data_IF_244629449837
#
_entry.id   IF_244629449837
#
_cell.length_a   1.000
_cell.length_b   1.000
_cell.length_c   1.000
_cell.angle_alpha   90.00
_cell.angle_beta   90.00
_cell.angle_gamma   90.00
#
_symmetry.space_group_name_H-M   'P 1'
#
loop_
_entity.id
_entity.type
_entity.pdbx_description
1 polymer ?
#
# COMPACT_ATOMS: atom_id res chain seq x y z
N UNK A 1 -4.79 -3.97 -17.38
CA UNK A 1 -3.61 -2.30 -17.14
C UNK A 1 -1.99 -3.20 -16.39
N UNK A 2 -1.18 -3.14 -17.65
CA UNK A 2 0.07 -3.59 -17.14
C UNK A 2 1.28 -2.84 -16.49
N UNK A 3 2.04 -3.23 -15.62
CA UNK A 3 2.73 -2.20 -14.75
C UNK A 3 3.45 -0.96 -15.33
N UNK A 4 3.52 -1.17 -16.83
CA UNK A 4 4.49 -0.14 -17.90
C UNK A 4 2.89 1.07 -18.17
N UNK A 5 2.06 0.21 -18.24
CA UNK A 5 0.77 1.31 -18.91
C UNK A 5 0.46 2.19 -18.03
N UNK A 6 0.74 2.03 -16.47
CA UNK A 6 0.16 2.42 -15.39
C UNK A 6 1.46 3.64 -15.56
N UNK A 7 2.86 2.96 -15.21
CA UNK A 7 3.50 4.14 -14.99
C UNK A 7 3.80 5.15 -16.02
N UNK A 8 3.57 5.13 -17.57
CA UNK A 8 3.65 5.98 -18.29
C UNK A 8 2.17 7.38 -18.14
N UNK A 9 1.06 6.10 -17.69
CA UNK A 9 -0.02 7.36 -17.32
C UNK A 9 0.02 8.49 -16.65
N UNK A 10 0.76 7.51 -15.24
CA UNK A 10 1.42 8.67 -13.78
C UNK A 10 2.37 9.67 -14.67
N UNK A 11 3.55 9.14 -15.07
CA UNK A 11 4.56 10.35 -15.89
C UNK A 11 3.48 11.42 -16.64
N UNK A 12 2.92 10.87 -17.36
CA UNK A 12 1.80 11.76 -18.37
C UNK A 12 1.21 13.38 -17.40
N UNK A 13 1.02 12.57 -16.37
CA UNK A 13 0.75 13.74 -15.63
C UNK A 13 1.35 14.77 -14.74
N UNK A 14 2.69 14.71 -14.72
CA UNK A 14 3.97 15.26 -14.22
C UNK A 14 3.30 16.83 -13.91
N UNK A 15 3.07 17.36 -14.69
CA UNK A 15 2.07 18.96 -14.72
C UNK A 15 1.19 19.19 -13.98
N UNK A 16 0.65 18.00 -13.50
CA UNK A 16 -0.50 17.82 -12.53
C UNK A 16 -0.74 17.00 -10.94
N UNK A 17 0.15 17.13 -9.91
CA UNK A 17 0.56 16.56 -9.39
C UNK A 17 -0.39 15.97 -8.14
N UNK A 18 -1.56 16.67 -7.97
CA UNK A 18 -3.07 16.17 -7.58
C UNK A 18 -3.44 14.74 -8.33
N UNK A 19 -3.32 14.82 -9.94
CA UNK A 19 -4.03 13.97 -10.57
C UNK A 19 -2.45 13.04 -10.75
N UNK A 20 -1.41 13.10 -10.44
CA UNK A 20 -0.27 11.81 -10.27
C UNK A 20 -0.66 10.96 -8.81
N UNK A 21 -1.13 11.53 -8.16
CA UNK A 21 -0.99 11.09 -6.49
C UNK A 21 -2.45 10.75 -6.59
N UNK A 22 -3.22 11.13 -7.65
CA UNK A 22 -5.03 10.48 -7.55
C UNK A 22 -4.74 8.69 -8.61
N UNK A 23 -4.20 8.77 -9.48
CA UNK A 23 -3.68 7.61 -9.96
C UNK A 23 -2.86 6.25 -9.75
N UNK A 24 -1.57 7.10 -8.31
CA UNK A 24 -0.99 6.08 -8.12
C UNK A 24 -1.81 5.54 -6.75
N UNK A 25 -2.65 6.58 -6.48
CA UNK A 25 -3.77 6.29 -4.87
C UNK A 25 -4.35 4.87 -5.26
N UNK A 26 -5.20 5.49 -6.27
CA UNK A 26 -6.43 3.81 -7.13
C UNK A 26 -5.95 2.89 -7.61
N UNK A 27 -4.86 3.21 -7.92
CA UNK A 27 -3.44 1.68 -8.24
C UNK A 27 -3.34 1.11 -7.07
N UNK A 28 -2.73 1.84 -6.21
CA UNK A 28 -2.26 1.03 -4.51
C UNK A 28 -2.95 1.08 -3.47
N UNK A 29 -4.64 1.51 -3.60
CA UNK A 29 -5.34 1.34 -2.46
C UNK A 29 -6.56 0.61 -2.73
N UNK A 30 -6.82 0.06 -3.96
CA UNK A 30 -7.57 -0.73 -4.28
C UNK A 30 -9.18 0.48 -4.04
N UNK A 31 -8.98 2.13 -4.10
CA UNK A 31 -10.11 3.03 -3.77
C UNK A 31 -10.67 2.93 -5.44
N UNK A 32 -12.17 2.65 -5.47
CA UNK A 32 -12.71 3.62 -6.70
C UNK A 32 -12.30 5.16 -7.25
N UNK A 33 -11.80 5.32 -8.15
CA UNK A 33 -11.98 6.86 -8.62
C UNK A 33 -12.63 8.15 -8.36
N UNK A 34 -13.96 7.44 -7.94
CA UNK A 34 -15.40 8.65 -7.38
C UNK A 34 -14.79 8.61 -5.82
N UNK A 35 -14.71 7.47 -5.03
CA UNK A 35 -14.29 7.57 -3.69
C UNK A 35 -13.31 8.36 -3.35
N UNK A 36 -12.13 8.30 -4.27
CA UNK A 36 -10.81 8.86 -4.38
C UNK A 36 -11.00 10.32 -4.22
N UNK A 37 -11.89 10.44 -5.21
CA UNK A 37 -11.89 12.20 -5.89
C UNK A 37 -13.45 12.68 -4.44
N UNK A 38 -13.44 12.14 -3.25
CA UNK A 38 -14.00 12.63 -1.82
C UNK A 38 -13.19 12.86 -0.75
N UNK A 39 -11.75 12.24 -0.96
CA UNK A 39 -10.83 12.44 0.19
C UNK A 39 -10.63 13.68 0.21
N UNK A 40 -10.60 13.71 1.68
CA UNK A 40 -10.39 14.86 2.42
C UNK A 40 -9.09 14.68 3.22
N UNK A 41 -8.33 16.29 3.66
CA UNK A 41 -6.97 16.03 4.58
C UNK A 41 -7.29 15.39 5.43
N UNK A 42 -8.46 15.71 6.15
CA UNK A 42 -9.22 15.34 7.54
C UNK A 42 -9.06 13.51 7.11
N UNK A 43 -9.38 12.97 6.01
CA UNK A 43 -9.20 11.30 6.05
C UNK A 43 -8.25 11.13 6.20
N UNK A 44 -6.76 11.75 6.12
CA UNK A 44 -5.68 10.86 6.17
C UNK A 44 -4.90 11.09 7.52
N UNK A 45 -4.51 9.42 7.78
CA UNK A 45 -3.61 9.30 8.73
C UNK A 45 -2.38 9.15 8.58
N UNK A 46 -1.79 9.99 9.18
CA UNK A 46 -0.04 10.37 9.20
C UNK A 46 1.16 9.67 9.72
N UNK A 47 0.27 8.97 11.21
CA UNK A 47 0.87 7.99 12.37
C UNK A 47 1.56 6.79 12.11
N UNK A 48 0.96 6.35 10.90
CA UNK A 48 1.69 4.93 10.30
C UNK A 48 2.60 4.74 8.84
N UNK A 49 3.82 4.26 9.03
CA UNK A 49 4.42 3.64 7.81
C UNK A 49 3.81 4.33 6.54
N UNK A 50 2.77 3.82 6.24
CA UNK A 50 1.99 4.21 4.89
C UNK A 50 0.68 5.44 5.78
N UNK A 51 0.39 6.07 4.67
CA UNK A 51 -0.59 7.15 4.82
C UNK A 51 -1.93 6.30 4.62
N UNK A 52 -2.60 6.14 5.96
CA UNK A 52 -3.90 5.62 5.83
C UNK A 52 -5.33 6.38 5.62
N UNK A 53 -6.17 6.17 5.03
CA UNK A 53 -6.92 6.76 4.36
C UNK A 53 -8.28 6.07 4.91
N UNK A 54 -9.38 6.98 5.53
CA UNK A 54 -10.18 6.49 5.94
C UNK A 54 -11.79 7.28 5.04
N UNK A 55 -11.72 5.63 4.45
CA UNK A 55 -13.05 6.06 3.72
C UNK A 55 -14.46 6.06 4.20
N UNK A 56 -15.16 7.44 4.02
CA UNK A 56 -16.64 7.26 4.99
C UNK A 56 -17.62 6.81 4.18
N UNK A 57 -18.50 5.93 5.04
CA UNK A 57 -19.41 5.03 4.67
C UNK A 57 -20.59 6.28 3.45
N UNK A 58 -20.49 7.65 4.08
CA UNK A 58 -21.05 8.82 3.25
C UNK A 58 -20.63 8.32 1.68
N UNK A 59 -19.57 8.28 1.11
CA UNK A 59 -19.13 8.11 0.06
C UNK A 59 -19.22 6.88 -1.14
N UNK A 60 -19.28 6.32 -0.11
CA UNK A 60 -19.44 4.69 -0.60
C UNK A 60 -20.31 3.87 -0.82
N UNK A 61 -20.94 3.73 -1.94
CA UNK A 61 -22.00 3.04 -2.82
C UNK A 61 -22.83 2.22 -1.51
N UNK A 62 -22.07 1.25 -0.88
CA UNK A 62 -22.34 0.33 0.02
C UNK A 62 -23.01 0.76 1.64
N UNK A 63 -22.41 1.97 2.01
CA UNK A 63 -22.90 2.59 3.13
C UNK A 63 -21.65 1.83 4.33
N UNK A 64 -20.59 1.72 4.06
CA UNK A 64 -19.78 0.83 4.98
C UNK A 64 -18.42 1.55 4.79
N UNK A 65 -18.29 2.10 5.47
CA UNK A 65 -16.93 2.98 5.81
C UNK A 65 -15.58 2.37 5.68
N UNK A 66 -14.48 2.08 5.44
CA UNK A 66 -13.32 1.11 5.15
C UNK A 66 -11.95 2.43 4.95
N UNK A 67 -11.02 1.54 5.98
CA UNK A 67 -9.92 1.93 5.91
C UNK A 67 -8.78 1.30 4.96
N UNK A 68 -7.92 2.03 4.32
CA UNK A 68 -7.11 1.48 3.21
C UNK A 68 -5.61 2.16 3.09
N UNK A 69 -4.65 1.69 2.59
CA UNK A 69 -3.06 2.66 2.50
C UNK A 69 -2.95 3.09 1.17
N UNK A 70 -2.04 3.77 1.29
CA UNK A 70 -1.37 4.55 0.02
C UNK A 70 0.00 3.71 -0.25
N UNK A 71 0.27 3.77 -1.74
CA UNK A 71 1.89 3.45 -1.63
C UNK A 71 2.72 4.59 -1.28
N UNK A 72 3.99 4.09 -0.65
CA UNK A 72 5.26 5.04 -0.47
C UNK A 72 5.28 5.81 -1.04
N UNK A 73 5.04 5.76 -2.50
CA UNK A 73 5.54 6.84 -3.61
C UNK A 73 4.18 7.77 -4.03
N UNK A 74 2.89 7.53 -3.48
CA UNK A 74 1.43 8.11 -3.39
C UNK A 74 1.74 8.78 -2.45
N UNK A 75 2.26 8.46 -0.89
CA UNK A 75 2.35 9.16 -0.12
C UNK A 75 3.49 10.53 -0.21
N UNK A 76 4.34 10.11 -0.81
CA UNK A 76 5.60 11.14 -0.84
C UNK A 76 5.02 12.33 -1.87
N UNK A 77 4.15 11.95 -3.26
CA UNK A 77 3.73 12.75 -3.93
C UNK A 77 2.29 13.48 -3.12
N UNK A 78 1.77 12.92 -2.34
CA UNK A 78 1.00 13.74 -1.58
C UNK A 78 1.51 15.24 -0.82
N UNK A 79 2.76 14.37 -0.04
CA UNK A 79 3.49 14.79 0.78
C UNK A 79 3.75 16.69 0.03
N UNK A 80 3.99 16.82 -1.32
CA UNK A 80 4.26 17.81 -1.68
C UNK A 80 3.47 18.96 -2.00
N UNK A 81 2.42 18.90 -1.97
CA UNK A 81 1.42 19.86 -1.23
C UNK A 81 0.24 19.56 -0.30
N UNK A 82 0.25 18.58 0.80
CA UNK A 82 -0.49 18.72 1.78
C UNK A 82 -0.42 19.44 2.92
N UNK A 83 0.65 20.20 2.76
CA UNK A 83 0.93 21.71 3.81
C UNK A 83 0.07 22.34 3.48
N UNK A 84 -0.17 22.81 1.65
CA UNK A 84 -1.14 24.03 1.62
C UNK A 84 -2.49 23.66 1.44
N UNK A 85 -3.18 22.29 2.21
CA UNK A 85 -4.67 21.77 2.36
C UNK A 85 -5.15 22.10 3.36
N UNK A 86 -5.98 22.75 3.67
CA UNK A 86 -6.54 22.69 5.06
C UNK A 86 -7.44 21.31 5.13
N UNK A 87 -8.07 20.98 6.49
CA UNK A 87 -9.38 19.86 6.90
C UNK A 87 -9.91 19.32 5.73
N UNK A 88 -10.64 20.56 5.34
CA UNK A 88 -11.66 20.45 4.48
C UNK A 88 -11.32 20.08 2.57
N UNK A 89 -10.17 20.85 2.77
CA UNK A 89 -9.51 20.79 0.76
C UNK A 89 -9.44 18.78 1.07
N UNK A 90 -9.75 18.86 -0.76
CA UNK A 90 -9.77 17.37 -1.34
C UNK A 90 -8.13 17.43 -1.54
N UNK A 91 -8.09 16.17 -1.13
CA UNK A 91 -6.15 15.30 -1.68
C UNK A 91 -5.74 15.91 -2.81
N UNK A 92 -6.81 15.08 -3.75
CA UNK A 92 -6.94 14.27 -5.03
C UNK A 92 -7.34 15.70 -6.61
N UNK A 93 -8.07 16.73 -5.91
CA UNK A 93 -8.14 17.40 -7.11
C UNK A 93 -8.73 18.73 -6.18
N UNK A 94 -8.22 19.79 -6.93
CA UNK A 94 -8.82 21.43 -6.76
C UNK A 94 -10.48 21.78 -7.89
N UNK A 95 -10.86 21.05 -7.66
CA UNK A 95 -11.81 21.26 -8.68
C UNK A 95 -13.01 21.79 -7.52
N UNK A 96 -13.71 23.30 -7.54
CA UNK A 96 -14.58 23.23 -7.22
C UNK A 96 -15.99 22.73 -7.64
N UNK A 97 -16.41 22.22 -8.80
CA UNK A 97 -17.04 21.51 -9.51
C UNK A 97 -18.05 20.39 -8.64
N UNK A 98 -19.33 20.53 -8.79
CA UNK A 98 -20.13 19.25 -8.01
C UNK A 98 -19.44 17.94 -8.59
N UNK A 99 -19.79 16.36 -8.19
CA UNK A 99 -18.95 15.62 -8.04
C UNK A 99 -18.83 14.87 -9.06
N UNK A 100 -20.32 14.99 -10.27
CA UNK A 100 -20.38 14.24 -11.51
C UNK A 100 -19.86 14.98 -12.20
N UNK A 101 -19.40 16.31 -12.40
CA UNK A 101 -18.52 16.92 -13.26
C UNK A 101 -16.89 16.95 -12.53
N UNK A 102 -16.53 16.67 -11.79
CA UNK A 102 -15.24 15.92 -11.38
C UNK A 102 -14.77 14.87 -11.96
N UNK A 103 -15.85 13.22 -11.65
CA UNK A 103 -15.78 12.43 -12.53
C UNK A 103 -15.88 12.33 -13.81
N UNK A 104 -16.68 13.21 -14.45
CA UNK A 104 -16.50 13.41 -16.02
C UNK A 104 -15.20 14.31 -16.47
N UNK A 105 -14.68 15.14 -15.52
CA UNK A 105 -13.66 15.83 -16.17
C UNK A 105 -11.99 14.67 -15.90
N UNK A 106 -12.29 14.17 -14.96
CA UNK A 106 -10.98 13.31 -14.78
C UNK A 106 -11.12 11.78 -15.88
N UNK A 107 -12.23 11.20 -15.85
CA UNK A 107 -12.62 10.61 -17.55
C UNK A 107 -12.17 11.38 -18.75
N UNK A 108 -12.32 12.31 -19.05
CA UNK A 108 -11.57 13.32 -19.98
C UNK A 108 -10.39 13.12 -20.10
N UNK A 109 -9.68 13.55 -19.17
CA UNK A 109 -8.40 13.71 -18.95
C UNK A 109 -7.71 12.19 -18.86
N UNK A 110 -7.70 10.92 -18.77
CA UNK A 110 -7.82 9.82 -18.89
C UNK A 110 -7.92 10.00 -20.18
N UNK A 111 -9.07 9.99 -20.82
CA UNK A 111 -9.33 9.54 -22.53
C UNK A 111 -8.15 10.09 -23.20
N UNK A 112 -7.82 11.56 -22.96
CA UNK A 112 -6.71 12.58 -23.59
C UNK A 112 -4.99 11.44 -22.98
N UNK A 113 -5.09 11.19 -22.02
CA UNK A 113 -3.90 10.19 -21.99
C UNK A 113 -3.51 9.28 -22.10
N UNK A 114 -4.98 8.61 -22.92
CA UNK A 114 -4.71 7.54 -23.68
C UNK A 114 -4.09 7.69 -25.38
N UNK A 115 -4.75 8.26 -25.58
CA UNK A 115 -4.57 8.52 -26.93
C UNK A 115 -3.38 9.09 -27.07
N UNK A 116 -2.69 10.11 -26.11
CA UNK A 116 -1.44 10.87 -26.41
C UNK A 116 -0.37 9.60 -26.22
N UNK A 117 -0.68 8.39 -25.51
CA UNK A 117 0.48 7.12 -24.82
C UNK A 117 0.15 5.86 -26.09
N UNK A 118 -0.90 6.14 -26.99
CA UNK A 118 -1.41 5.33 -27.89
C UNK A 118 -1.85 3.94 -27.23
N UNK A 119 -2.55 4.46 -26.16
CA UNK A 119 -2.89 3.36 -25.05
C UNK A 119 -4.71 3.26 -25.91
N UNK A 120 -4.51 3.60 -26.83
CA UNK A 120 -6.39 4.22 -27.02
C UNK A 120 -7.45 2.62 -27.60
N UNK A 121 -7.28 1.45 -27.17
CA UNK A 121 -7.62 0.31 -27.63
C UNK A 121 -9.21 0.31 -27.34
N UNK A 122 -10.03 0.40 -27.97
CA UNK A 122 -11.31 0.09 -27.41
C UNK A 122 -11.88 -1.27 -27.77
N UNK A 123 -12.94 -1.77 -27.04
CA UNK A 123 -13.96 -2.48 -27.27
C UNK A 123 -14.92 -2.49 -28.77
N UNK A 124 -14.45 -3.66 -29.40
CA UNK A 124 -15.92 -3.32 -30.76
C UNK A 124 -17.15 -3.37 -29.93
N UNK A 125 -17.77 -4.25 -28.98
CA UNK A 125 -19.19 -3.75 -28.27
C UNK A 125 -19.45 -2.78 -27.80
N UNK A 126 -18.76 -1.75 -27.29
CA UNK A 126 -19.71 -0.57 -26.62
C UNK A 126 -18.80 0.83 -26.89
N UNK A 127 -17.64 0.21 -27.81
CA UNK A 127 -16.63 1.60 -28.05
C UNK A 127 -15.80 2.08 -26.83
N UNK A 128 -16.33 1.29 -25.75
CA UNK A 128 -15.07 1.85 -24.25
C UNK A 128 -13.71 1.55 -24.65
N UNK A 129 -12.72 2.51 -24.30
CA UNK A 129 -11.31 2.21 -24.18
C UNK A 129 -11.07 0.64 -22.67
N UNK A 130 -10.21 -0.15 -23.44
CA UNK A 130 -9.59 -1.15 -22.53
C UNK A 130 -9.46 -0.60 -21.12
N UNK A 131 -8.90 0.58 -21.01
CA UNK A 131 -8.21 0.75 -20.07
C UNK A 131 -9.21 2.47 -19.60
N UNK A 132 -9.82 2.23 -18.12
CA UNK A 132 -11.05 3.03 -17.21
C UNK A 132 -10.44 3.13 -16.20
N UNK A 133 -11.10 4.12 -15.67
CA UNK A 133 -10.82 4.21 -14.06
C UNK A 133 -10.80 2.63 -13.19
N UNK A 134 -11.48 2.10 -13.33
CA UNK A 134 -11.75 0.84 -13.32
C UNK A 134 -10.28 0.07 -13.53
N UNK A 135 -9.84 0.58 -14.14
CA UNK A 135 -8.60 -0.69 -14.74
C UNK A 135 -7.46 -0.25 -13.71
N UNK A 136 -7.44 0.60 -12.84
CA UNK A 136 -6.37 1.31 -11.20
C UNK A 136 -7.02 0.36 -10.41
N UNK A 137 -8.12 0.16 -10.07
CA UNK A 137 -8.86 -1.09 -8.75
C UNK A 137 -8.10 -2.00 -9.29
N UNK A 138 -8.59 -2.45 -10.68
CA UNK A 138 -8.44 -4.02 -10.59
C UNK A 138 -7.13 -4.52 -10.78
N UNK A 139 -6.28 -3.47 -11.11
CA UNK A 139 -4.64 -3.95 -11.12
C UNK A 139 -4.25 -3.98 -9.79
N UNK A 140 -4.57 -3.20 -8.42
CA UNK A 140 -4.75 -3.49 -7.12
C UNK A 140 -5.31 -4.53 -6.87
N UNK A 141 -6.44 -4.91 -7.28
CA UNK A 141 -7.28 -6.11 -7.13
C UNK A 141 -6.67 -7.21 -7.38
N UNK A 142 -6.42 -7.49 -8.42
CA UNK A 142 -5.59 -8.59 -9.16
C UNK A 142 -4.15 -9.24 -8.10
N UNK A 143 -3.19 -7.51 -8.21
CA UNK A 143 -2.00 -8.20 -7.09
C UNK A 143 -2.31 -8.53 -5.79
N UNK A 144 -3.08 -7.91 -4.73
CA UNK A 144 -3.55 -8.16 -3.58
C UNK A 144 -4.15 -10.00 -3.41
N UNK A 145 -4.98 -10.42 -4.65
CA UNK A 145 -5.23 -11.66 -4.32
C UNK A 145 -4.15 -12.40 -5.26
N UNK A 146 -3.45 -12.34 -5.63
CA UNK A 146 -2.12 -13.53 -6.33
C UNK A 146 -1.32 -13.07 -4.89
N UNK A 147 -1.15 -12.36 -4.15
CA UNK A 147 -0.37 -12.63 -2.85
C UNK A 147 -0.93 -12.95 -1.45
N UNK A 148 -2.23 -12.66 -1.50
CA UNK A 148 -2.37 -12.68 -0.12
C UNK A 148 -4.45 -13.08 -0.09
N UNK A 149 -4.80 -13.78 -1.33
CA UNK A 149 -5.90 -14.51 -1.98
C UNK A 149 -7.15 -13.29 -1.66
N UNK A 150 -8.06 -13.85 -2.28
CA UNK A 150 -9.54 -12.86 -2.59
C UNK A 150 -10.00 -12.04 -1.24
N UNK A 151 -10.12 -12.82 -0.09
CA UNK A 151 -10.59 -12.53 0.82
C UNK A 151 -9.54 -10.87 1.75
N UNK A 152 -8.72 -10.56 1.55
CA UNK A 152 -8.22 -9.59 1.29
C UNK A 152 -8.01 -8.54 0.82
N UNK A 153 -8.08 -9.09 -0.71
CA UNK A 153 -8.17 -8.22 -1.95
C UNK A 153 -9.84 -7.61 -2.04
N UNK A 154 -10.56 -8.08 -1.51
CA UNK A 154 -11.79 -8.03 -0.99
C UNK A 154 -12.35 -6.71 0.02
N UNK A 155 -11.61 -7.14 1.26
CA UNK A 155 -11.21 -6.06 2.25
C UNK A 155 -11.07 -4.91 2.15
N UNK A 156 -9.67 -4.65 1.53
CA UNK A 156 -8.99 -3.73 0.87
C UNK A 156 -9.94 -2.83 0.03
N UNK A 157 -10.56 -3.40 -1.18
CA UNK A 157 -11.59 -2.66 -2.21
C UNK A 157 -13.15 -2.64 -1.27
N UNK A 158 -13.49 -3.12 -0.61
CA UNK A 158 -14.41 -3.19 0.48
C UNK A 158 -15.74 -3.69 -0.77
N UNK A 159 -15.56 -5.26 -1.28
CA UNK A 159 -16.25 -5.86 -1.74
C UNK A 159 -16.72 -7.06 -0.90
N UNK A 160 -18.12 -7.17 -1.34
CA UNK A 160 -18.77 -8.11 -0.56
C UNK A 160 -17.50 -9.94 -0.91
N UNK A 161 -17.36 -10.21 -0.20
CA UNK A 161 -16.00 -11.27 -0.02
C UNK A 161 -17.31 -12.68 0.56
N UNK A 162 -16.66 -13.55 0.14
CA UNK A 162 -17.27 -15.29 1.34
C UNK A 162 -16.82 -14.78 2.45
N UNK A 163 -18.11 -14.83 3.46
CA UNK A 163 -18.09 -14.99 4.73
C UNK A 163 -16.80 -13.83 5.38
N UNK A 164 -17.02 -12.73 5.06
CA UNK A 164 -16.41 -11.63 5.55
C UNK A 164 -16.50 -11.11 6.92
N UNK A 165 -18.03 -11.79 6.98
CA UNK A 165 -18.47 -11.34 8.71
C UNK A 165 -17.49 -11.95 9.42
N UNK A 166 -16.77 -13.53 9.77
CA UNK A 166 -15.74 -13.75 10.19
C UNK A 166 -14.29 -13.93 9.86
N UNK A 167 -14.34 -12.85 9.14
CA UNK A 167 -12.62 -11.99 8.68
C UNK A 167 -12.69 -10.76 9.81
N UNK A 168 -11.94 -11.18 11.20
CA UNK A 168 -11.91 -10.28 12.04
C UNK A 168 -10.12 -9.05 11.57
N UNK A 169 -10.04 -8.91 10.90
CA UNK A 169 -8.79 -8.74 10.43
C UNK A 169 -8.54 -6.78 10.98
N UNK A 170 -7.99 -6.81 11.50
CA UNK A 170 -7.70 -5.77 12.17
C UNK A 170 -6.51 -4.42 11.41
N UNK A 171 -6.52 -3.35 11.42
CA UNK A 171 -5.59 -2.29 10.72
C UNK A 171 -4.18 -2.59 10.58
N UNK A 172 -4.07 -2.75 11.78
CA UNK A 172 -2.22 -3.52 12.10
C UNK A 172 -2.02 -4.77 10.88
N UNK A 173 -2.64 -5.50 10.71
CA UNK A 173 -2.59 -6.96 10.07
C UNK A 173 -2.99 -6.23 8.74
N UNK A 174 -3.89 -5.51 8.25
CA UNK A 174 -3.96 -5.06 7.05
C UNK A 174 -2.86 -3.77 6.64
N UNK A 175 -2.33 -3.05 7.87
CA UNK A 175 -0.84 -2.36 6.97
C UNK A 175 0.26 -3.90 7.07
N UNK A 176 0.21 -4.32 7.57
CA UNK A 176 1.53 -5.67 7.67
C UNK A 176 1.57 -6.17 6.29
N UNK A 177 0.61 -6.83 5.54
CA UNK A 177 -0.08 -7.34 4.75
C UNK A 177 0.23 -6.35 3.43
N UNK A 178 -0.34 -5.00 3.75
CA UNK A 178 -0.15 -4.16 2.84
C UNK A 178 1.26 -3.90 2.29
N UNK A 179 2.30 -3.75 3.68
CA UNK A 179 4.02 -3.74 2.88
C UNK A 179 4.47 -4.76 2.04
N UNK A 180 3.80 -5.79 2.49
CA UNK A 180 4.24 -7.47 1.72
C UNK A 180 4.02 -7.37 0.33
N UNK A 181 2.82 -6.58 0.13
CA UNK A 181 2.02 -6.73 -1.53
C UNK A 181 2.99 -5.52 -2.02
N UNK A 182 3.04 -4.30 -1.04
CA UNK A 182 3.22 -2.65 -1.83
C UNK A 182 4.27 -2.77 -2.93
N UNK A 183 5.54 -4.06 -2.43
CA UNK A 183 6.91 -4.11 -3.49
C UNK A 183 6.30 -4.05 -5.16
N UNK A 184 5.27 -4.61 -5.11
CA UNK A 184 4.43 -5.41 -6.45
C UNK A 184 3.52 -4.35 -7.09
N UNK A 185 3.06 -3.85 -6.22
CA UNK A 185 1.95 -2.59 -6.45
C UNK A 185 3.08 -0.98 -6.86
N UNK A 186 4.25 -1.02 -6.61
CA UNK A 186 4.89 0.06 -6.74
C UNK A 186 5.48 0.90 -8.06
N UNK A 187 5.06 1.80 -8.65
CA UNK A 187 5.57 1.41 -10.56
C UNK A 187 6.79 2.21 -10.82
N UNK A 188 7.49 2.80 -9.88
CA UNK A 188 8.73 3.45 -10.31
C UNK A 188 9.57 2.26 -9.49
N UNK A 189 10.38 2.12 -9.89
CA UNK A 189 11.70 1.29 -9.48
C UNK A 189 12.68 1.38 -8.51
N UNK A 190 12.92 2.73 -8.85
CA UNK A 190 13.40 4.06 -7.29
C UNK A 190 12.76 3.75 -6.16
N UNK A 191 11.22 3.95 -6.09
CA UNK A 191 10.47 3.31 -5.18
C UNK A 191 10.52 1.88 -4.74
N UNK A 192 10.80 1.12 -5.63
CA UNK A 192 10.72 -0.77 -5.66
C UNK A 192 12.49 -0.67 -4.67
N UNK A 193 13.20 -0.24 -5.38
CA UNK A 193 14.46 -0.22 -4.41
C UNK A 193 14.67 0.03 -3.30
N UNK A 194 14.35 1.26 -2.78
CA UNK A 194 14.04 2.03 -1.36
C UNK A 194 13.28 1.20 -0.30
N UNK A 195 12.39 0.54 -1.10
CA UNK A 195 11.11 -0.48 -0.27
C UNK A 195 12.33 -1.73 0.03
N UNK A 196 13.14 -2.22 -0.78
CA UNK A 196 13.60 -3.58 -0.85
C UNK A 196 15.14 -3.03 -0.23
N UNK A 197 15.56 -2.04 -0.15
CA UNK A 197 16.51 -1.93 1.08
C UNK A 197 16.28 -1.63 2.34
N UNK A 198 15.60 -0.11 2.57
CA UNK A 198 14.43 -0.85 4.07
C UNK A 198 14.50 -2.44 4.36
N UNK A 199 14.05 -2.92 3.80
CA UNK A 199 13.48 -4.07 4.26
C UNK A 199 14.56 -4.85 4.83
N UNK A 200 15.75 -4.97 3.73
CA UNK A 200 16.99 -5.76 3.93
C UNK A 200 18.44 -4.85 5.52
N UNK A 201 17.92 -3.35 5.13
CA UNK A 201 18.22 -2.93 6.39
C UNK A 201 17.78 -3.76 7.76
N UNK A 202 16.30 -3.99 8.16
CA UNK A 202 15.72 -4.18 9.07
C UNK A 202 15.95 -5.77 9.25
N UNK A 203 16.23 -6.62 8.15
CA UNK A 203 16.48 -7.85 8.53
C UNK A 203 17.84 -7.86 9.12
N UNK A 204 19.18 -7.26 8.80
CA UNK A 204 20.46 -7.09 8.63
C UNK A 204 20.38 -6.83 10.78
N UNK A 205 19.48 -6.10 10.67
CA UNK A 205 19.73 -5.33 12.09
C UNK A 205 19.24 -6.05 13.47
N UNK A 206 17.83 -7.07 12.84
CA UNK A 206 17.49 -8.01 13.47
C UNK A 206 18.73 -9.14 13.59
N UNK A 207 19.58 -9.65 13.06
CA UNK A 207 20.60 -11.03 12.73
C UNK A 207 21.48 -10.05 13.71
N UNK A 208 21.80 -8.86 13.27
CA UNK A 208 23.14 -8.54 14.54
C UNK A 208 22.50 -8.71 15.93
N UNK A 209 21.38 -8.34 16.36
CA UNK A 209 20.76 -8.34 17.34
C UNK A 209 20.65 -9.81 17.81
N UNK A 210 20.30 -10.92 16.85
CA UNK A 210 19.75 -12.29 16.92
C UNK A 210 21.43 -12.84 17.23
N UNK A 211 22.58 -12.44 16.86
CA UNK A 211 24.23 -12.91 16.93
C UNK A 211 24.30 -12.47 18.25
N UNK A 212 24.21 -11.61 18.16
CA UNK A 212 24.51 -10.87 20.02
C UNK A 212 23.86 -11.80 21.22
N UNK A 213 22.39 -12.06 21.26
CA UNK A 213 21.94 -12.57 21.35
C UNK A 213 22.37 -13.84 21.89
N UNK A 214 22.97 -14.87 20.71
CA UNK A 214 23.48 -15.95 20.81
C UNK A 214 25.14 -16.01 21.34
N UNK A 215 25.49 -14.99 21.53
CA UNK A 215 26.76 -15.12 22.04
C UNK A 215 26.91 -14.62 23.65
N UNK A 216 25.84 -14.03 23.71
CA UNK A 216 25.39 -14.40 25.44
C UNK A 216 25.33 -15.45 26.00
N UNK A 217 23.71 -15.99 25.35
CA UNK A 217 23.84 -17.44 25.54
C UNK A 217 24.91 -18.18 25.59
N UNK A 218 25.94 -18.24 24.92
CA UNK A 218 26.87 -19.54 24.96
C UNK A 218 28.23 -18.99 25.71
N UNK A 219 27.95 -17.96 26.59
CA UNK A 219 29.22 -17.68 27.52
C UNK A 219 28.48 -17.73 28.87
N UNK A 220 26.88 -17.63 28.88
CA UNK A 220 26.21 -18.24 30.02
C UNK A 220 26.38 -19.65 29.88
N UNK A 221 26.61 -20.39 29.04
CA UNK A 221 25.81 -21.68 28.98
C UNK A 221 27.59 -22.75 29.40
N UNK A 222 28.32 -21.93 28.86
CA UNK A 222 30.16 -22.56 29.28
C UNK A 222 30.70 -21.92 30.61
N UNK A 223 29.81 -21.35 31.13
CA UNK A 223 29.96 -20.78 32.51
C UNK A 223 29.44 -21.60 33.24
N UNK A 224 28.49 -22.25 33.39
CA UNK A 224 27.25 -22.99 33.37
C UNK A 224 27.81 -24.75 33.76
N UNK A 225 28.47 -24.98 32.45
CA UNK A 225 29.13 -26.02 31.89
C UNK A 225 30.15 -26.34 33.14
N UNK A 226 31.19 -24.58 33.25
CA UNK A 226 32.23 -24.97 34.37
C UNK A 226 31.93 -25.53 35.66
N UNK A 227 30.87 -24.72 35.51
CA UNK A 227 30.53 -24.51 37.27
C UNK A 227 30.25 -26.30 37.37
N UNK A 228 29.12 -27.14 36.22
CA UNK A 228 29.30 -28.47 36.48
C UNK A 228 30.30 -29.40 36.84
N UNK A 229 31.66 -28.98 36.01
CA UNK A 229 32.53 -29.30 36.25
C UNK A 229 33.15 -30.03 37.49
N UNK A 230 32.92 -28.37 37.72
CA UNK A 230 33.86 -28.06 39.20
C UNK A 230 33.23 -28.89 40.04
N UNK A 231 31.70 -29.36 39.71
CA UNK A 231 31.07 -29.92 41.15
C UNK A 231 31.21 -31.28 40.76
N UNK A 232 31.44 -31.57 39.90
CA UNK A 232 31.53 -32.72 39.74
C UNK A 232 33.18 -33.30 40.05
N UNK A 233 33.73 -32.78 40.08
CA UNK A 233 35.45 -33.24 40.06
C UNK A 233 35.26 -32.87 41.81
N UNK A 234 34.67 -31.82 42.33
CA UNK A 234 34.57 -31.71 43.93
C UNK A 234 33.87 -33.03 44.49
N UNK A 235 33.24 -33.85 44.05
CA UNK A 235 32.12 -35.09 44.19
C UNK A 235 32.80 -36.04 44.03
N UNK A 236 34.44 -36.01 43.11
CA UNK A 236 35.15 -37.48 43.23
C UNK A 236 34.24 -37.99 42.13
N UNK A 237 33.99 -37.42 41.21
CA UNK A 237 33.08 -38.48 39.95
C UNK A 237 33.93 -38.41 38.68
N UNK A 238 34.77 -37.35 38.55
CA UNK A 238 35.68 -36.98 37.76
C UNK A 238 36.97 -36.88 38.04
N UNK A 239 37.73 -37.80 37.58
CA UNK A 239 39.52 -37.80 38.16
C UNK A 239 40.11 -37.00 37.05
N UNK A 240 41.33 -35.99 37.68
CA UNK A 240 41.89 -35.40 36.61
C UNK A 240 42.77 -35.98 35.26
#
# INVERSE_FOLDING_TARGET
>A
MKKQELRDLVVAQARNPNRQALYLACSSSGMRSGEALHIKKKDLDLSLDRITIRINAEYTKTKAGRTTFVSKECGEKIMTYLHRLDDDDYVFTNSTGDFKTRGRAEQMALASALERLGFNEKYSSNGFYKITSHSFRAYFFTLATRKHDENYAHKMTGHGGYLMQYDRMDDKKKLEMYLELEPDLVVFDQTKNEIKIKKLQRENESIEQLRDEIQKLREVQAQYDKNIIQNLKNEGVIIE
#
